data_IF_305918459887
#
_entry.id   IF_305918459887
#
_cell.length_a   1.000
_cell.length_b   1.000
_cell.length_c   1.000
_cell.angle_alpha   90.00
_cell.angle_beta   90.00
_cell.angle_gamma   90.00
#
_symmetry.space_group_name_H-M   'P 1'
#
loop_
_entity.id
_entity.type
_entity.pdbx_description
1 polymer ?
#
# COMPACT_ATOMS: atom_id res chain seq x y z
N UNK A 1 -14.86 13.67 -4.90
CA UNK A 1 -13.74 14.77 -5.66
C UNK A 1 -12.62 13.74 -5.77
N UNK A 2 -12.16 13.69 -7.12
CA UNK A 2 -11.22 12.94 -7.42
C UNK A 2 -10.17 13.80 -7.32
N UNK A 3 -8.55 13.43 -6.96
CA UNK A 3 -7.66 13.88 -6.75
C UNK A 3 -6.58 12.95 -7.71
N UNK A 4 -5.43 14.12 -8.31
CA UNK A 4 -4.46 13.42 -9.08
C UNK A 4 -3.47 13.90 -8.97
N UNK A 5 -2.30 13.12 -8.70
CA UNK A 5 -1.12 13.74 -8.50
C UNK A 5 -0.83 14.08 -9.82
N UNK A 6 0.08 15.31 -9.83
CA UNK A 6 0.63 14.84 -11.63
C UNK A 6 2.17 15.49 -11.87
N UNK A 7 2.68 14.78 -12.53
CA UNK A 7 4.20 14.62 -12.64
C UNK A 7 4.37 15.40 -13.52
N UNK A 8 5.59 15.68 -13.41
CA UNK A 8 6.42 16.25 -14.86
C UNK A 8 7.37 15.76 -15.29
N UNK A 9 8.15 15.89 -16.41
CA UNK A 9 9.13 14.97 -16.57
C UNK A 9 10.53 15.87 -16.10
N UNK A 10 11.43 14.84 -15.73
CA UNK A 10 12.73 15.44 -15.24
C UNK A 10 13.59 16.58 -16.33
N UNK A 11 12.99 16.11 -17.51
CA UNK A 11 13.36 17.24 -18.88
C UNK A 11 12.38 17.68 -19.31
N UNK A 12 11.73 18.73 -19.07
CA UNK A 12 10.58 19.35 -19.41
C UNK A 12 10.71 20.04 -20.82
N UNK A 13 9.89 19.74 -21.61
CA UNK A 13 10.35 20.50 -23.18
C UNK A 13 10.44 21.88 -22.66
N UNK A 14 10.71 23.22 -23.64
CA UNK A 14 10.42 24.51 -24.08
C UNK A 14 9.02 24.99 -24.40
N UNK A 15 8.27 24.04 -25.76
CA UNK A 15 7.07 24.69 -25.96
C UNK A 15 5.95 24.03 -24.65
N UNK A 16 5.26 25.25 -24.15
CA UNK A 16 4.15 24.97 -23.28
C UNK A 16 3.18 23.53 -23.39
N UNK A 17 2.66 23.83 -25.04
CA UNK A 17 1.79 23.06 -25.44
C UNK A 17 2.16 21.79 -25.20
N UNK A 18 3.76 21.17 -25.68
CA UNK A 18 4.00 19.75 -25.87
C UNK A 18 4.48 19.25 -24.14
N UNK A 19 4.89 20.12 -23.72
CA UNK A 19 5.21 20.12 -21.83
C UNK A 19 3.42 19.50 -21.14
N UNK A 20 2.73 20.07 -21.59
CA UNK A 20 1.12 20.00 -20.93
C UNK A 20 0.80 18.33 -21.53
N UNK A 21 1.28 17.89 -22.33
CA UNK A 21 0.84 17.12 -23.37
C UNK A 21 1.31 15.61 -22.65
N UNK A 22 2.44 15.79 -21.88
CA UNK A 22 3.59 14.68 -21.37
C UNK A 22 3.12 14.35 -19.99
N UNK A 23 1.70 15.29 -19.39
CA UNK A 23 2.07 15.26 -17.92
C UNK A 23 1.16 13.79 -17.50
N UNK A 24 1.73 13.35 -16.63
CA UNK A 24 0.82 12.06 -16.24
C UNK A 24 0.29 12.06 -15.35
N UNK A 25 -1.05 11.99 -15.16
CA UNK A 25 -1.77 11.79 -14.13
C UNK A 25 -2.19 10.62 -12.96
N UNK A 26 -1.90 10.75 -12.30
CA UNK A 26 -1.60 9.06 -11.73
C UNK A 26 -2.91 9.70 -10.76
N UNK A 27 -3.93 8.63 -10.74
CA UNK A 27 -5.08 8.48 -9.90
C UNK A 27 -4.48 8.45 -8.22
N UNK A 28 -4.41 9.19 -7.56
CA UNK A 28 -4.52 8.98 -6.01
C UNK A 28 -5.87 8.52 -5.22
N UNK A 29 -5.97 7.30 -5.37
CA UNK A 29 -7.14 6.62 -5.21
C UNK A 29 -6.62 5.34 -4.14
N UNK A 30 -7.23 4.92 -2.82
CA UNK A 30 -7.01 3.98 -2.02
C UNK A 30 -7.17 2.66 -2.58
N UNK A 31 -6.48 1.96 -2.91
CA UNK A 31 -6.58 0.42 -3.50
C UNK A 31 -7.14 -0.56 -2.24
N UNK A 32 -8.26 -0.35 -2.46
CA UNK A 32 -8.70 -1.27 -1.41
C UNK A 32 -8.39 -2.86 -1.15
N UNK A 33 -8.36 -3.12 -2.49
CA UNK A 33 -7.85 -4.95 -2.77
C UNK A 33 -6.76 -4.97 -2.19
N UNK A 34 -5.17 -3.96 -2.80
CA UNK A 34 -4.50 -4.10 -1.55
C UNK A 34 -4.27 -3.94 -0.07
N UNK A 35 -5.34 -2.93 0.63
CA UNK A 35 -5.80 -3.45 2.10
C UNK A 35 -6.25 -4.00 2.51
N UNK A 36 -7.02 -5.07 1.78
CA UNK A 36 -7.75 -6.05 2.32
C UNK A 36 -6.87 -7.17 2.13
N UNK A 37 -6.42 -7.64 0.78
CA UNK A 37 -5.54 -8.69 0.62
C UNK A 37 -3.75 -8.70 0.20
N UNK A 38 -2.91 -7.82 1.17
CA UNK A 38 -1.96 -7.03 0.85
C UNK A 38 -0.64 -8.29 0.84
N UNK A 39 -0.90 -9.30 1.23
CA UNK A 39 0.31 -10.89 0.90
C UNK A 39 -0.26 -10.89 -0.69
N UNK A 40 -1.79 -10.96 -1.33
CA UNK A 40 -1.83 -11.44 -2.29
C UNK A 40 -1.29 -9.70 -3.40
N UNK A 41 -1.69 -8.81 -3.10
CA UNK A 41 -1.43 -7.44 -3.61
C UNK A 41 0.33 -7.37 -4.06
N UNK A 42 1.05 -7.96 -2.99
CA UNK A 42 2.30 -7.40 -2.93
C UNK A 42 3.04 -8.62 -3.81
N UNK A 43 2.38 -10.05 -3.78
CA UNK A 43 2.84 -11.17 -4.65
C UNK A 43 2.58 -11.20 -6.30
N UNK A 44 1.50 -10.33 -6.62
CA UNK A 44 1.09 -10.34 -8.01
C UNK A 44 1.96 -8.82 -8.04
N UNK A 45 2.17 -8.13 -7.63
CA UNK A 45 3.36 -6.76 -8.17
C UNK A 45 4.61 -7.26 -8.09
N UNK A 46 4.98 -8.17 -7.75
CA UNK A 46 6.21 -8.72 -8.06
C UNK A 46 7.58 -7.61 -6.74
N UNK A 47 6.58 -7.27 -5.86
CA UNK A 47 7.50 -6.62 -4.60
C UNK A 47 7.37 -7.57 -3.53
N UNK A 48 8.94 -8.47 -3.46
CA UNK A 48 9.35 -9.40 -2.72
C UNK A 48 9.65 -9.12 -1.70
N UNK A 49 10.50 -8.00 -1.42
CA UNK A 49 11.11 -7.51 -0.23
C UNK A 49 9.94 -6.46 0.51
N UNK A 50 9.09 -5.94 -0.02
CA UNK A 50 8.02 -5.68 0.62
C UNK A 50 7.03 -6.78 0.96
N UNK A 51 7.02 -7.78 0.49
CA UNK A 51 6.65 -8.99 0.96
C UNK A 51 6.90 -9.94 2.56
N UNK A 52 8.37 -9.69 2.31
CA UNK A 52 9.04 -10.26 3.45
C UNK A 52 9.03 -9.43 4.51
N UNK A 53 9.29 -8.20 4.40
CA UNK A 53 9.48 -7.16 5.21
C UNK A 53 7.69 -7.05 5.98
N UNK A 54 6.19 -7.55 5.44
CA UNK A 54 5.22 -7.61 5.37
C UNK A 54 5.00 -9.14 6.43
N UNK A 55 5.01 -9.78 6.27
CA UNK A 55 5.05 -11.19 7.06
C UNK A 55 6.20 -11.10 8.01
N UNK A 56 7.69 -10.90 8.10
CA UNK A 56 7.76 -10.51 9.17
C UNK A 56 7.06 -9.47 10.22
N UNK A 57 6.60 -8.63 9.85
CA UNK A 57 5.69 -7.68 10.74
C UNK A 57 4.73 -8.37 11.26
N UNK A 58 3.85 -8.96 10.23
CA UNK A 58 2.33 -9.28 11.14
C UNK A 58 2.67 -10.74 11.86
N UNK A 59 4.20 -11.65 11.51
CA UNK A 59 4.02 -13.10 12.31
C UNK A 59 4.53 -12.00 13.64
N UNK A 60 5.50 -11.10 13.66
CA UNK A 60 5.90 -10.23 14.97
C UNK A 60 4.95 -10.12 15.90
N UNK A 61 4.23 -9.17 15.29
CA UNK A 61 2.81 -8.58 15.88
C UNK A 61 1.94 -9.75 16.26
N UNK A 62 1.63 -10.73 15.57
CA UNK A 62 0.78 -12.01 15.97
C UNK A 62 1.29 -12.70 17.28
N UNK A 63 3.04 -13.47 17.27
CA UNK A 63 3.62 -13.15 18.61
C UNK A 63 3.52 -12.28 19.89
N UNK A 64 3.75 -11.17 19.28
CA UNK A 64 3.50 -10.26 20.83
C UNK A 64 2.10 -10.44 21.37
N UNK A 65 0.93 -10.15 20.68
CA UNK A 65 -0.38 -9.79 20.81
C UNK A 65 -0.28 -11.67 21.92
N UNK A 66 -0.06 -12.99 20.93
CA UNK A 66 -0.08 -14.20 21.95
C UNK A 66 0.30 -14.06 23.03
N UNK A 67 1.78 -13.97 22.99
CA UNK A 67 2.60 -13.49 24.84
C UNK A 67 1.78 -13.09 25.52
N UNK A 68 1.06 -11.86 24.81
CA UNK A 68 -0.18 -11.20 26.07
C UNK A 68 -1.63 -11.55 26.29
N UNK A 69 -1.58 -12.66 25.53
CA UNK A 69 -2.78 -13.75 26.48
C UNK A 69 -3.93 -13.30 25.41
N UNK A 70 -3.40 -12.72 24.09
CA UNK A 70 -4.80 -12.48 23.34
C UNK A 70 -5.83 -13.36 23.20
N UNK A 71 -6.72 -13.31 22.52
CA UNK A 71 -7.91 -14.55 22.23
C UNK A 71 -7.52 -15.02 20.67
N UNK A 72 -7.83 -15.95 20.04
CA UNK A 72 -7.75 -15.82 18.47
C UNK A 72 -8.47 -15.03 17.81
N UNK A 73 -9.84 -14.31 18.20
CA UNK A 73 -10.87 -13.32 17.64
C UNK A 73 -10.08 -11.86 17.95
N UNK A 74 -9.74 -11.88 19.04
CA UNK A 74 -8.96 -10.10 19.45
C UNK A 74 -8.03 -10.07 18.08
N UNK A 75 -7.21 -11.13 18.25
CA UNK A 75 -5.63 -11.09 17.51
C UNK A 75 -6.37 -10.81 16.00
N UNK A 76 -7.18 -11.37 15.27
CA UNK A 76 -7.76 -11.52 14.06
C UNK A 76 -8.62 -9.97 14.15
N UNK A 77 -8.89 -9.04 15.32
CA UNK A 77 -9.74 -7.56 14.47
C UNK A 77 -8.84 -7.00 14.93
N UNK A 78 -7.64 -7.35 15.45
CA UNK A 78 -6.22 -6.17 15.55
C UNK A 78 -5.73 -6.03 14.06
N UNK A 79 -5.57 -7.61 13.74
CA UNK A 79 -4.70 -7.13 12.36
C UNK A 79 -5.73 -6.70 11.16
N UNK A 80 -6.89 -6.77 11.16
CA UNK A 80 -7.94 -6.41 10.26
C UNK A 80 -7.69 -4.75 10.13
N UNK A 81 -8.10 -4.27 11.66
CA UNK A 81 -7.78 -3.18 11.51
C UNK A 81 -6.15 -2.34 11.02
N UNK A 82 -4.93 -3.38 11.93
CA UNK A 82 -4.06 -2.44 10.72
C UNK A 82 -3.60 -2.59 9.68
N UNK A 83 -4.50 -3.48 8.82
CA UNK A 83 -4.71 -3.58 7.23
C UNK A 83 -5.26 -2.51 6.81
N UNK A 84 -6.56 -2.10 6.93
CA UNK A 84 -7.15 -1.06 6.52
C UNK A 84 -6.52 -0.06 6.95
N UNK A 85 -5.88 0.73 8.12
CA UNK A 85 -5.31 1.59 8.50
C UNK A 85 -4.14 2.25 7.42
N UNK A 86 -3.38 0.70 7.53
CA UNK A 86 -1.97 1.29 7.01
C UNK A 86 -1.96 0.17 5.24
N UNK A 87 -3.00 -0.01 4.78
CA UNK A 87 -2.68 -0.56 3.35
C UNK A 87 -3.72 0.01 2.64
#
# INVERSE_FOLDING_TARGET
MVVYTVHESPKPLADPFERAARLVFINDRFHWLAAIFPAIWLLVKGMWWELVAYLVLISALIGVLDVLGATPATVSIIVVIVQIVFG
#
